data_IF_383226402510
#
_entry.id   IF_383226402510
#
_cell.length_a   1.000
_cell.length_b   1.000
_cell.length_c   1.000
_cell.angle_alpha   90.00
_cell.angle_beta   90.00
_cell.angle_gamma   90.00
#
_symmetry.space_group_name_H-M   'P 1'
#
loop_
_entity.id
_entity.type
_entity.pdbx_description
1 polymer ?
#
# COMPACT_ATOMS: atom_id res chain seq x y z
N UNK A 1 20.46 -9.82 -13.52
CA UNK A 1 20.12 -10.24 -12.69
C UNK A 1 18.82 -10.00 -12.37
N UNK A 2 18.59 -10.97 -11.23
CA UNK A 2 16.79 -10.20 -10.86
C UNK A 2 17.41 -9.30 -9.54
N UNK A 3 15.98 -8.55 -9.58
CA UNK A 3 16.06 -7.11 -8.61
C UNK A 3 15.00 -8.31 -6.65
N UNK A 4 15.59 -8.33 -6.07
CA UNK A 4 14.75 -8.67 -4.72
C UNK A 4 13.63 -7.73 -4.03
N UNK A 5 12.47 -7.62 -4.10
CA UNK A 5 11.55 -6.23 -3.80
C UNK A 5 11.52 -7.09 -2.06
N UNK A 6 10.69 -5.80 -1.80
CA UNK A 6 10.58 -5.52 -0.56
C UNK A 6 9.61 -4.11 -0.79
N UNK A 7 8.98 -4.14 0.91
CA UNK A 7 8.47 -5.57 2.12
C UNK A 7 7.48 -6.18 1.41
N UNK A 8 6.70 -6.28 1.01
CA UNK A 8 4.67 -6.61 0.32
C UNK A 8 5.11 -7.17 -1.04
N UNK A 9 4.84 -8.39 -1.41
CA UNK A 9 4.96 -9.13 -2.37
C UNK A 9 3.59 -8.94 -3.40
N UNK A 10 2.90 -8.27 -3.17
CA UNK A 10 1.40 -7.71 -3.98
C UNK A 10 2.10 -6.29 -4.52
N UNK A 11 2.41 -5.66 -3.95
CA UNK A 11 3.16 -4.73 -4.23
C UNK A 11 4.00 -4.46 -5.31
N UNK A 12 5.23 -6.04 -4.83
CA UNK A 12 5.86 -6.08 -6.09
C UNK A 12 5.16 -6.86 -7.21
N UNK A 13 4.28 -7.61 -7.33
CA UNK A 13 3.92 -8.55 -8.25
C UNK A 13 3.63 -7.20 -9.24
N UNK A 14 2.19 -6.44 -8.61
CA UNK A 14 1.49 -5.77 -9.27
C UNK A 14 1.93 -4.68 -10.21
N UNK A 15 3.31 -4.04 -9.55
CA UNK A 15 4.33 -3.36 -10.44
C UNK A 15 5.20 -4.19 -11.49
N UNK A 16 5.60 -5.50 -11.09
CA UNK A 16 6.50 -6.48 -12.01
C UNK A 16 5.18 -6.52 -13.07
N UNK A 17 4.12 -6.97 -12.76
CA UNK A 17 3.19 -6.97 -13.51
C UNK A 17 2.69 -5.68 -15.05
N UNK A 18 2.45 -4.75 -14.32
CA UNK A 18 2.84 -3.22 -14.83
C UNK A 18 4.12 -2.86 -15.52
N UNK A 19 5.25 -3.50 -15.56
CA UNK A 19 6.22 -3.26 -16.03
C UNK A 19 5.94 -4.34 -17.16
N UNK A 20 5.05 -5.22 -17.39
CA UNK A 20 5.20 -6.59 -18.35
C UNK A 20 6.20 -7.55 -17.60
N UNK A 21 6.57 -7.71 -16.53
CA UNK A 21 6.90 -9.01 -16.53
C UNK A 21 6.19 -10.07 -15.80
N UNK A 22 6.54 -11.23 -16.77
CA UNK A 22 5.70 -12.21 -16.74
C UNK A 22 5.69 -12.99 -15.23
N UNK A 23 4.28 -13.44 -14.69
CA UNK A 23 3.95 -13.93 -13.12
C UNK A 23 4.98 -14.94 -12.64
N UNK A 24 4.92 -15.69 -13.62
CA UNK A 24 6.01 -16.88 -13.68
C UNK A 24 7.63 -16.74 -13.11
N UNK A 25 7.85 -15.55 -13.74
CA UNK A 25 9.16 -14.69 -13.14
C UNK A 25 9.50 -13.86 -12.33
N UNK A 26 8.05 -13.94 -11.24
CA UNK A 26 8.14 -13.31 -9.93
C UNK A 26 8.06 -14.20 -8.77
N UNK A 27 8.69 -15.27 -8.42
CA UNK A 27 8.05 -16.15 -6.96
C UNK A 27 8.71 -15.26 -6.35
N UNK A 28 7.64 -15.88 -5.37
CA UNK A 28 7.64 -15.50 -3.72
C UNK A 28 8.99 -16.24 -3.33
N UNK A 29 9.61 -15.79 -1.79
CA UNK A 29 10.49 -16.04 -1.17
C UNK A 29 10.08 -15.63 -0.18
N UNK A 30 10.60 -16.93 1.02
CA UNK A 30 10.21 -17.25 2.26
C UNK A 30 11.87 -17.12 3.44
N UNK A 31 11.56 -16.29 4.60
CA UNK A 31 12.61 -16.75 4.95
C UNK A 31 12.72 -18.17 5.73
N UNK A 32 13.68 -19.10 5.60
CA UNK A 32 13.35 -20.23 6.87
C UNK A 32 13.00 -21.18 5.65
N UNK A 33 12.32 -20.79 4.85
CA UNK A 33 11.52 -21.53 3.90
C UNK A 33 11.98 -22.01 2.43
N UNK A 34 12.30 -20.85 2.06
CA UNK A 34 13.15 -20.59 0.39
C UNK A 34 11.92 -20.22 -0.46
N UNK A 35 12.10 -20.55 -1.72
CA UNK A 35 11.42 -19.86 -2.81
C UNK A 35 9.81 -20.49 -2.85
N UNK A 36 8.60 -20.22 -3.00
CA UNK A 36 7.83 -20.63 -3.77
C UNK A 36 7.54 -20.08 -5.58
N UNK A 37 8.49 -21.20 -5.83
CA UNK A 37 8.83 -21.09 -7.85
C UNK A 37 10.37 -21.24 -7.77
N UNK A 38 10.99 -21.11 -9.24
CA UNK A 38 11.64 -21.92 -9.76
C UNK A 38 12.88 -19.40 -9.79
N UNK A 39 14.15 -19.90 -9.15
CA UNK A 39 14.83 -18.88 -8.80
C UNK A 39 15.78 -18.58 -9.94
N UNK A 40 15.89 -19.86 -11.01
CA UNK A 40 16.49 -19.44 -11.75
C UNK A 40 15.75 -18.67 -13.31
N UNK A 41 16.36 -17.70 -13.53
CA UNK A 41 15.53 -17.25 -14.51
C UNK A 41 14.61 -15.78 -14.28
N UNK A 42 14.49 -15.95 -12.86
CA UNK A 42 13.34 -14.82 -12.37
C UNK A 42 14.17 -13.86 -12.95
N UNK A 43 12.63 -12.37 -12.65
CA UNK A 43 13.60 -11.52 -12.78
C UNK A 43 12.87 -10.68 -11.93
N UNK A 44 12.09 -10.48 -10.93
CA UNK A 44 11.91 -10.07 -9.56
C UNK A 44 11.62 -11.09 -8.43
N UNK A 45 12.38 -10.98 -7.23
CA UNK A 45 12.38 -12.20 -6.15
C UNK A 45 11.28 -11.57 -5.25
N UNK A 46 10.00 -11.74 -4.93
CA UNK A 46 8.80 -10.82 -3.83
C UNK A 46 9.43 -11.46 -2.52
N UNK A 47 9.66 -10.53 -1.79
CA UNK A 47 9.89 -10.57 -0.40
C UNK A 47 8.28 -11.25 0.34
N UNK A 48 8.22 -12.76 0.93
CA UNK A 48 6.89 -13.02 1.41
C UNK A 48 6.06 -12.02 2.42
N UNK A 49 5.97 -10.91 2.36
CA UNK A 49 5.51 -9.68 3.47
C UNK A 49 3.67 -9.47 3.05
N UNK A 50 3.35 -8.60 3.30
CA UNK A 50 1.85 -8.27 2.58
C UNK A 50 1.76 -7.10 3.92
N UNK A 51 0.25 -6.62 3.52
CA UNK A 51 -0.04 -5.42 4.18
C UNK A 51 -1.70 -6.64 4.54
N UNK A 52 -2.02 -5.99 5.91
CA UNK A 52 -2.95 -7.19 6.23
C UNK A 52 -4.59 -6.23 6.18
N UNK A 53 -4.44 -5.29 6.12
CA UNK A 53 -5.68 -4.17 5.23
C UNK A 53 -6.08 -4.89 3.60
N UNK A 54 -4.82 -4.45 3.13
CA UNK A 54 -5.17 -4.63 1.28
C UNK A 54 -4.91 -6.33 0.96
N UNK A 55 -4.33 -6.90 1.52
CA UNK A 55 -5.00 -8.02 1.22
C UNK A 55 -6.20 -8.73 1.39
N UNK A 56 -7.29 -8.29 2.31
CA UNK A 56 -8.44 -8.49 2.54
C UNK A 56 -9.24 -8.28 1.51
N UNK A 57 -9.08 -6.94 0.53
CA UNK A 57 -9.96 -6.89 -0.47
C UNK A 57 -9.79 -8.23 -2.16
N UNK A 58 -11.00 -7.78 -1.66
CA UNK A 58 -11.11 -9.51 -2.88
C UNK A 58 -12.20 -8.70 -4.30
N UNK A 59 -12.12 -9.33 -5.47
CA UNK A 59 -13.08 -9.13 -6.85
C UNK A 59 -14.56 -9.73 -6.61
N UNK A 60 -14.82 -10.31 -5.21
CA UNK A 60 -16.17 -10.68 -5.20
C UNK A 60 -16.47 -9.34 -4.23
N UNK A 61 -16.14 -8.71 -4.10
CA UNK A 61 -16.39 -6.84 -2.67
C UNK A 61 -16.80 -5.96 -4.31
N UNK A 62 -15.94 -6.00 -4.94
CA UNK A 62 -16.06 -5.12 -5.98
C UNK A 62 -17.27 -5.64 -7.01
N UNK A 63 -17.59 -7.18 -7.01
CA UNK A 63 -18.58 -7.29 -8.17
C UNK A 63 -20.17 -7.17 -7.00
N UNK A 64 -19.85 -7.33 -5.61
CA UNK A 64 -21.00 -6.56 -4.77
C UNK A 64 -21.29 -5.32 -4.96
N UNK A 65 -20.77 -4.37 -4.76
CA UNK A 65 -20.56 -2.95 -4.84
C UNK A 65 -21.09 -2.39 -6.39
N UNK A 66 -20.43 -3.00 -7.55
CA UNK A 66 -21.04 -2.56 -8.86
C UNK A 66 -22.42 -3.57 -9.30
N UNK A 67 -23.16 -4.04 -7.84
CA UNK A 67 -24.18 -4.84 -8.18
C UNK A 67 -25.24 -3.54 -7.56
N UNK A 68 -24.75 -3.11 -6.90
CA UNK A 68 -25.66 -1.85 -5.97
C UNK A 68 -25.84 -0.21 -6.83
N UNK A 69 -24.50 -0.53 -7.49
CA UNK A 69 -23.79 0.95 -7.91
C UNK A 69 -23.71 0.78 -9.33
N UNK A 70 -24.39 0.40 -10.53
CA UNK A 70 -23.59 -0.09 -11.63
C UNK A 70 -22.84 0.74 -12.76
N UNK A 71 -22.78 1.72 -12.13
CA UNK A 71 -22.29 2.67 -12.80
C UNK A 71 -20.90 3.56 -12.20
N UNK A 72 -20.52 2.75 -10.42
CA UNK A 72 -19.93 2.89 -9.28
C UNK A 72 -18.45 2.65 -9.85
N UNK A 73 -17.04 3.76 -9.36
CA UNK A 73 -16.03 3.35 -9.91
C UNK A 73 -14.96 2.85 -8.55
N UNK A 74 -14.13 1.68 -9.37
CA UNK A 74 -13.33 1.20 -8.12
C UNK A 74 -12.17 1.41 -8.20
N UNK A 75 -11.33 1.76 -7.30
CA UNK A 75 -9.98 2.28 -7.00
C UNK A 75 -8.80 1.44 -5.74
N UNK A 76 -8.25 1.00 -5.89
CA UNK A 76 -7.43 -0.13 -4.75
C UNK A 76 -5.76 0.60 -4.81
N UNK A 77 -5.29 -0.11 -3.81
CA UNK A 77 -4.26 0.21 -3.62
C UNK A 77 -3.59 -0.73 -4.13
N UNK A 78 -2.18 -0.79 -4.60
CA UNK A 78 -1.56 -1.66 -5.00
C UNK A 78 -1.00 -2.50 -4.55
N UNK A 79 -0.74 -2.52 -3.11
CA UNK A 79 -0.68 -4.07 -2.05
C UNK A 79 -1.60 -4.87 -1.73
N UNK A 80 -2.92 -4.27 -2.59
CA UNK A 80 -4.35 -5.78 -2.75
C UNK A 80 -3.34 -7.04 -3.62
N UNK A 81 -4.20 -8.23 -3.53
CA UNK A 81 -3.75 -9.15 -4.65
C UNK A 81 -4.42 -8.88 -5.87
N UNK A 82 -3.33 -9.55 -6.88
CA UNK A 82 -3.60 -8.72 -8.15
C UNK A 82 -4.39 -9.46 -9.01
N UNK A 83 -5.42 -10.52 -8.21
CA UNK A 83 -6.52 -10.51 -8.77
C UNK A 83 -8.16 -9.50 -8.70
N UNK A 84 -7.47 -8.53 -7.47
CA UNK A 84 -8.53 -7.57 -7.18
C UNK A 84 -7.63 -6.23 -7.85
N UNK A 85 -6.47 -5.83 -7.85
CA UNK A 85 -6.00 -4.77 -8.69
C UNK A 85 -6.54 -4.87 -10.56
N UNK A 86 -6.64 -6.08 -10.73
CA UNK A 86 -7.31 -6.85 -11.81
C UNK A 86 -8.45 -6.57 -12.29
N UNK A 87 -9.29 -6.37 -11.14
CA UNK A 87 -10.85 -6.32 -11.33
C UNK A 87 -11.54 -4.67 -11.17
N UNK A 88 -10.62 -4.01 -10.11
CA UNK A 88 -10.51 -2.35 -9.86
C UNK A 88 -10.84 -1.36 -11.64
N UNK A 89 -11.07 -0.74 -11.78
CA UNK A 89 -11.10 0.51 -12.48
C UNK A 89 -9.89 1.28 -12.32
N UNK A 90 -9.15 1.63 -11.17
CA UNK A 90 -7.92 1.86 -11.30
C UNK A 90 -7.62 1.70 -9.85
N UNK A 91 -5.81 1.60 -9.75
CA UNK A 91 -4.82 1.60 -8.78
C UNK A 91 -3.75 2.65 -9.08
N UNK A 92 -3.26 2.39 -7.42
CA UNK A 92 -2.20 3.66 -7.26
C UNK A 92 -2.14 3.51 -5.54
N UNK A 93 -0.91 4.62 -5.82
CA UNK A 93 -0.18 5.19 -4.27
C UNK A 93 -2.01 5.90 -3.55
N UNK A 94 -1.45 5.76 -2.08
CA UNK A 94 -2.85 6.93 -1.56
C UNK A 94 -2.47 8.36 -1.99
N UNK A 95 -1.34 8.33 -2.54
CA UNK A 95 -1.23 9.89 -3.13
C UNK A 95 -2.44 10.11 -4.80
N UNK A 96 -2.14 8.79 -5.53
CA UNK A 96 -2.97 8.23 -6.52
C UNK A 96 -4.15 8.26 -6.07
N UNK A 97 -4.76 7.78 -5.40
CA UNK A 97 -6.40 7.48 -5.22
C UNK A 97 -6.47 8.99 -4.76
N UNK A 98 -5.87 9.80 -3.61
CA UNK A 98 -6.71 11.12 -3.31
C UNK A 98 -6.64 12.30 -4.87
N UNK A 99 -5.81 11.84 -5.69
CA UNK A 99 -5.98 12.78 -7.13
C UNK A 99 -7.08 12.61 -8.17
N UNK A 100 -7.56 10.79 -7.57
CA UNK A 100 -8.21 9.98 -8.96
C UNK A 100 -9.72 10.57 -8.67
N UNK A 101 -9.89 10.34 -6.71
CA UNK A 101 -10.79 11.03 -6.47
C UNK A 101 -11.59 11.92 -6.29
N UNK A 102 -10.46 13.39 -6.48
CA UNK A 102 -10.43 14.56 -6.61
C UNK A 102 -11.14 15.14 -7.74
N UNK A 103 -10.67 14.40 -9.03
CA UNK A 103 -10.94 14.36 -10.60
C UNK A 103 -12.49 13.96 -10.76
N UNK A 104 -12.68 12.78 -10.30
CA UNK A 104 -14.17 12.14 -10.51
C UNK A 104 -15.22 13.75 -10.40
N UNK A 105 -16.53 13.68 -11.38
CA UNK A 105 -17.44 14.30 -10.94
C UNK A 105 -18.39 14.41 -9.83
N UNK A 106 -18.92 15.55 -9.34
CA UNK A 106 -19.78 15.28 -8.83
C UNK A 106 -20.93 14.31 -8.97
N UNK A 107 -21.79 13.51 -7.28
CA UNK A 107 -22.45 12.61 -8.00
C UNK A 107 -21.71 11.31 -8.03
N UNK A 108 -20.20 11.13 -8.14
CA UNK A 108 -19.59 9.68 -8.27
C UNK A 108 -20.03 8.71 -6.93
N UNK A 109 -20.20 7.98 -7.37
CA UNK A 109 -19.71 6.65 -6.54
C UNK A 109 -18.76 5.58 -6.41
N UNK A 110 -17.86 5.73 -5.80
CA UNK A 110 -16.71 5.01 -5.27
C UNK A 110 -16.58 4.51 -4.52
N UNK A 111 -16.11 3.37 -4.66
CA UNK A 111 -15.59 2.49 -3.49
C UNK A 111 -13.85 1.83 -3.76
N UNK A 112 -13.21 2.19 -2.15
CA UNK A 112 -11.85 2.54 -2.24
C UNK A 112 -11.58 1.43 -1.32
N UNK A 113 -10.81 0.54 -2.05
CA UNK A 113 -9.72 -0.73 -1.67
C UNK A 113 -8.35 -0.18 -1.09
N UNK A 114 -8.51 0.31 0.11
CA UNK A 114 -7.10 0.89 1.15
C UNK A 114 -8.01 1.23 2.72
N UNK A 115 -7.15 1.60 3.91
CA UNK A 115 -7.25 1.74 5.06
C UNK A 115 -8.36 2.65 5.09
N UNK A 116 -9.16 2.09 6.23
CA UNK A 116 -10.75 2.54 6.45
C UNK A 116 -10.64 4.85 6.71
N UNK A 117 -9.32 4.79 7.60
CA UNK A 117 -9.22 6.50 7.75
C UNK A 117 -8.66 7.18 6.53
N UNK A 118 -8.04 6.57 5.85
CA UNK A 118 -8.24 7.48 4.43
C UNK A 118 -9.66 7.48 3.94
N UNK A 119 -9.86 6.30 3.75
CA UNK A 119 -11.76 6.44 3.12
C UNK A 119 -12.42 7.60 3.47
N UNK A 120 -12.76 7.43 5.03
CA UNK A 120 -13.20 8.32 5.57
C UNK A 120 -13.20 9.86 5.93
N UNK A 121 -11.81 10.03 5.49
CA UNK A 121 -11.03 11.07 5.13
C UNK A 121 -11.62 11.81 4.28
N UNK A 122 -11.40 11.17 3.12
CA UNK A 122 -12.10 11.13 1.54
C UNK A 122 -13.49 11.17 1.41
N UNK A 123 -14.02 10.88 2.10
CA UNK A 123 -15.85 11.12 1.98
C UNK A 123 -15.82 12.47 2.40
N UNK A 124 -14.94 12.57 3.81
CA UNK A 124 -15.25 14.12 4.76
C UNK A 124 -14.85 14.88 3.39
N UNK A 125 -13.77 15.05 3.04
CA UNK A 125 -13.41 16.33 1.96
C UNK A 125 -14.37 16.31 0.44
N UNK A 126 -15.04 15.15 0.59
CA UNK A 126 -15.43 15.50 -0.89
C UNK A 126 -17.15 14.40 -0.79
N UNK A 127 -17.90 15.65 -0.19
CA UNK A 127 -19.42 15.23 0.54
C UNK A 127 -20.22 15.13 -0.84
N UNK A 128 -20.10 15.56 -1.98
CA UNK A 128 -20.47 15.96 -3.08
C UNK A 128 -20.62 14.49 -3.87
N UNK A 129 -19.67 13.61 -3.11
CA UNK A 129 -19.59 12.24 -3.86
C UNK A 129 -20.17 11.35 -3.10
N UNK A 130 -20.42 10.22 -3.28
CA UNK A 130 -21.17 8.87 -2.34
C UNK A 130 -19.21 7.83 -2.35
N UNK A 131 -19.01 8.17 -1.10
CA UNK A 131 -17.79 7.46 -0.96
C UNK A 131 -17.69 6.35 -0.09
N UNK A 132 -17.06 5.36 -0.21
CA UNK A 132 -17.05 3.60 0.69
C UNK A 132 -15.86 3.65 0.15
N UNK A 133 -15.32 2.16 1.81
CA UNK A 133 -15.16 1.44 1.59
C UNK A 133 -15.37 0.39 1.19
N UNK A 134 -14.32 -0.63 0.14
CA UNK A 134 -14.75 -1.93 -0.50
C UNK A 134 -14.43 -3.10 0.18
N UNK A 135 -14.64 -3.09 1.53
CA UNK A 135 -14.91 -3.70 2.63
C UNK A 135 -16.09 -3.29 3.65
N UNK A 136 -17.26 -3.90 3.93
CA UNK A 136 -17.94 -3.66 4.66
C UNK A 136 -17.54 -3.82 5.84
N UNK A 137 -16.66 -4.72 6.36
CA UNK A 137 -16.28 -5.06 7.66
C UNK A 137 -14.61 -3.90 7.92
N UNK A 138 -14.87 -2.98 9.19
CA UNK A 138 -14.26 -2.47 8.84
C UNK A 138 -13.04 -3.00 9.82
N UNK A 139 -11.68 -2.43 9.56
CA UNK A 139 -10.62 -3.25 9.66
C UNK A 139 -9.42 -1.99 9.95
N UNK A 140 -9.51 -1.44 10.80
CA UNK A 140 -8.32 -0.16 10.96
C UNK A 140 -6.76 -1.00 10.86
N UNK A 141 -5.71 -0.67 10.36
CA UNK A 141 -4.54 -0.88 10.89
C UNK A 141 -4.22 -0.76 12.16
N UNK A 142 -3.78 -2.25 12.39
CA UNK A 142 -3.21 -2.32 13.97
C UNK A 142 -2.28 -1.27 14.12
N UNK A 143 -1.56 -1.53 13.53
CA UNK A 143 0.04 -0.86 13.10
C UNK A 143 0.29 0.85 13.00
N UNK A 144 -0.80 1.58 12.18
CA UNK A 144 -0.92 2.91 12.49
C UNK A 144 -1.67 3.61 13.02
N UNK A 145 -2.52 2.56 13.86
CA UNK A 145 -3.38 2.98 15.37
C UNK A 145 -2.28 2.58 16.39
N UNK A 146 -0.73 2.80 16.11
CA UNK A 146 -0.04 2.35 17.60
C UNK A 146 0.27 3.89 17.28
N UNK A 147 -0.02 5.05 16.01
CA UNK A 147 0.45 6.23 16.21
C UNK A 147 -0.64 7.28 16.57
N UNK A 148 -0.81 6.59 17.81
CA UNK A 148 -2.13 7.30 18.82
C UNK A 148 -1.43 8.69 19.18
N UNK A 149 -2.27 9.83 18.61
CA UNK A 149 -2.73 11.22 19.18
C UNK A 149 -2.12 11.60 20.71
N UNK A 150 -1.99 11.00 21.58
CA UNK A 150 -1.41 10.92 23.08
C UNK A 150 0.02 10.00 23.18
N UNK A 151 -0.21 9.49 22.34
CA UNK A 151 1.85 8.96 22.15
C UNK A 151 2.54 10.02 21.58
N UNK A 152 2.05 10.73 20.67
CA UNK A 152 2.58 11.88 20.22
C UNK A 152 2.51 13.48 21.26
N UNK A 153 1.20 13.37 21.81
CA UNK A 153 1.88 14.78 22.66
C UNK A 153 2.66 14.08 24.02
N UNK A 154 2.62 13.15 24.12
CA UNK A 154 3.68 12.52 25.44
C UNK A 154 4.99 13.00 24.97
N UNK A 155 4.84 12.31 23.83
CA UNK A 155 6.41 12.72 23.26
C UNK A 155 7.00 14.42 22.76
N UNK A 156 6.08 14.84 22.65
CA UNK A 156 6.24 16.35 22.37
C UNK A 156 6.52 16.76 23.56
N UNK A 157 5.74 16.59 24.66
CA UNK A 157 5.76 17.34 25.79
C UNK A 157 7.23 16.95 26.53
N UNK A 158 7.48 15.94 25.91
CA UNK A 158 9.10 15.20 26.71
C UNK A 158 9.71 15.92 25.86
N UNK A 159 9.90 16.50 24.88
CA UNK A 159 11.25 16.89 24.35
C UNK A 159 11.10 18.55 24.61
N UNK A 160 9.87 19.05 24.62
CA UNK A 160 9.86 20.52 25.20
C UNK A 160 10.61 20.65 27.05
N UNK A 161 10.69 19.58 27.52
CA UNK A 161 11.40 19.32 28.71
C UNK A 161 12.62 19.12 28.79
N UNK A 162 13.03 18.64 27.42
CA UNK A 162 14.35 18.60 27.34
C UNK A 162 14.73 17.00 27.28
N UNK A 163 14.34 16.17 27.07
CA UNK A 163 14.50 14.63 26.82
C UNK A 163 13.99 14.26 25.42
N UNK A 164 14.63 12.85 25.04
CA UNK A 164 14.92 12.72 23.69
C UNK A 164 14.34 11.43 23.86
N UNK A 165 13.21 11.03 24.12
CA UNK A 165 12.37 9.66 24.29
C UNK A 165 12.43 9.13 22.63
N UNK A 166 12.55 7.60 22.70
CA UNK A 166 12.22 6.95 21.74
C UNK A 166 13.83 7.18 20.39
N UNK A 167 14.78 8.02 20.55
CA UNK A 167 15.78 8.33 19.79
C UNK A 167 15.94 6.69 19.46
N UNK A 168 16.08 6.91 18.19
CA UNK A 168 16.58 5.74 16.96
C UNK A 168 18.43 6.10 16.92
N UNK A 169 19.26 4.97 17.09
CA UNK A 169 20.58 5.29 17.13
C UNK A 169 20.82 3.90 16.01
N UNK A 170 20.89 4.28 14.62
CA UNK A 170 21.62 3.25 13.73
C UNK A 170 23.34 3.44 14.08
N UNK A 171 23.79 1.91 13.57
CA UNK A 171 25.30 2.10 13.94
C UNK A 171 25.79 2.43 12.58
N UNK A 172 27.13 3.13 12.61
CA UNK A 172 27.68 4.11 11.67
C UNK A 172 27.87 3.18 10.58
N UNK A 173 28.83 1.66 10.36
CA UNK A 173 28.53 1.38 9.10
C UNK A 173 27.16 0.89 8.38
N UNK A 174 25.93 0.64 9.25
CA UNK A 174 25.05 0.40 8.42
C UNK A 174 24.34 2.06 8.13
N UNK A 175 24.66 2.74 8.94
CA UNK A 175 24.45 4.80 8.37
C UNK A 175 25.10 4.72 6.68
N UNK A 176 26.10 4.35 6.72
CA UNK A 176 27.44 4.34 5.60
C UNK A 176 26.56 3.85 4.22
N UNK A 177 26.16 2.58 4.61
CA UNK A 177 25.62 1.57 3.23
C UNK A 177 24.07 1.99 3.14
N UNK A 178 23.10 2.97 3.93
CA UNK A 178 22.10 3.54 3.54
C UNK A 178 22.17 4.75 2.75
N UNK A 179 22.84 5.50 3.59
CA UNK A 179 23.44 6.39 2.59
C UNK A 179 23.42 6.73 1.12
N UNK A 180 24.61 5.55 0.71
CA UNK A 180 24.71 5.27 -0.48
C UNK A 180 23.64 4.71 -1.49
N UNK A 181 22.58 3.64 -0.60
CA UNK A 181 22.06 3.51 -1.45
C UNK A 181 20.57 4.65 -1.41
N UNK A 182 20.42 4.98 -0.76
CA UNK A 182 19.50 6.66 -0.82
C UNK A 182 20.07 7.26 -1.83
N UNK A 183 21.62 7.44 -2.07
CA UNK A 183 21.78 8.30 -3.03
C UNK A 183 21.74 7.73 -4.69
N UNK A 184 21.67 6.49 -4.65
CA UNK A 184 21.42 5.94 -5.78
C UNK A 184 20.35 5.63 -6.35
N UNK A 185 19.63 5.56 -5.32
CA UNK A 185 17.95 5.78 -5.28
C UNK A 185 17.41 7.02 -5.89
N UNK A 186 17.85 7.83 -5.46
CA UNK A 186 17.45 9.53 -6.00
C UNK A 186 18.36 10.23 -6.75
N UNK A 187 19.20 9.39 -7.29
CA UNK A 187 20.36 9.55 -8.67
C UNK A 187 19.50 9.32 -10.08
N UNK A 188 18.31 8.03 -9.57
CA UNK A 188 17.59 7.67 -10.84
C UNK A 188 16.46 8.93 -11.63
N UNK A 189 16.83 9.65 -12.09
CA UNK A 189 15.83 10.19 -13.03
C UNK A 189 14.51 9.66 -13.63
N UNK A 190 13.43 10.21 -13.66
CA UNK A 190 12.13 9.55 -14.03
C UNK A 190 12.19 9.92 -15.56
#
# INVERSE_FOLDING_TARGET
GAGLFFPDQHLGRNTGNAMGIPLELMPTWTPGIGAMGELKGSRIILWHGFCSVHKRFTPSQIENFRSQHPDGVVVVHPECPIETVSASDANGSTQYIRNFVADLPSGSKIAIGTEINMVARLADEHPDKHIECLDEEICPCSTMYMIHPAYLMDVLEKIVDGEIPNQIMVPKEIQEGSLMALERMLSIKK
#
